data_IF_333087604873
#
_entry.id   IF_333087604873
#
_cell.length_a   1.000
_cell.length_b   1.000
_cell.length_c   1.000
_cell.angle_alpha   90.00
_cell.angle_beta   90.00
_cell.angle_gamma   90.00
#
_symmetry.space_group_name_H-M   'P 1'
#
loop_
_entity.id
_entity.type
_entity.pdbx_description
1 polymer ?
#
# COMPACT_ATOMS: atom_id res chain seq x y z
N UNK A 1 -24.92 9.77 -41.73
CA UNK A 1 -26.45 10.25 -41.59
C UNK A 1 -27.03 10.71 -43.38
N UNK A 2 -27.36 10.18 -43.70
CA UNK A 2 -28.41 10.36 -44.92
C UNK A 2 -29.69 11.31 -44.57
N UNK A 3 -30.00 12.33 -45.46
CA UNK A 3 -31.26 12.73 -45.12
C UNK A 3 -32.17 13.14 -46.50
N UNK A 4 -33.06 12.61 -47.32
CA UNK A 4 -33.68 12.54 -48.06
C UNK A 4 -35.36 13.26 -47.89
N UNK A 5 -35.09 14.09 -49.06
CA UNK A 5 -36.23 15.02 -48.98
C UNK A 5 -37.72 14.09 -49.73
N UNK A 6 -38.59 13.38 -48.92
CA UNK A 6 -39.48 12.90 -49.52
C UNK A 6 -40.23 13.70 -50.68
N UNK A 7 -40.36 14.65 -50.63
CA UNK A 7 -40.88 15.03 -52.19
C UNK A 7 -40.31 15.06 -53.60
N UNK A 8 -39.37 15.36 -52.99
CA UNK A 8 -38.07 15.65 -54.38
C UNK A 8 -37.04 14.39 -54.85
N UNK A 9 -37.19 13.61 -53.31
CA UNK A 9 -35.97 12.13 -53.77
C UNK A 9 -34.80 13.20 -53.51
N UNK A 10 -34.42 13.86 -53.06
CA UNK A 10 -33.00 14.20 -53.84
C UNK A 10 -32.36 13.86 -51.79
N UNK A 11 -31.41 13.24 -51.80
CA UNK A 11 -31.02 12.81 -51.08
C UNK A 11 -29.32 13.50 -50.39
N UNK A 12 -29.25 14.03 -48.87
CA UNK A 12 -28.24 14.90 -48.71
C UNK A 12 -27.39 13.85 -47.81
N UNK A 13 -25.96 14.01 -47.54
CA UNK A 13 -25.11 13.97 -46.43
C UNK A 13 -25.78 14.64 -45.10
N UNK A 14 -26.25 14.23 -43.76
CA UNK A 14 -26.72 15.09 -43.16
C UNK A 14 -25.28 15.77 -42.69
N UNK A 15 -24.64 17.12 -42.61
CA UNK A 15 -24.15 17.80 -42.16
C UNK A 15 -23.93 18.04 -40.45
N UNK A 16 -22.99 17.45 -39.34
CA UNK A 16 -23.36 17.88 -38.34
C UNK A 16 -21.94 17.89 -37.23
N UNK A 17 -22.03 18.92 -36.98
CA UNK A 17 -21.19 19.06 -35.62
C UNK A 17 -21.31 17.62 -34.50
N UNK A 18 -19.98 17.45 -34.12
CA UNK A 18 -19.59 16.50 -33.11
C UNK A 18 -19.37 16.61 -31.92
N UNK A 19 -20.04 15.91 -30.58
CA UNK A 19 -19.08 16.13 -29.32
C UNK A 19 -19.39 15.03 -28.67
N UNK A 20 -18.16 14.56 -27.98
CA UNK A 20 -18.01 13.70 -27.25
C UNK A 20 -18.09 12.45 -27.84
N UNK A 21 -18.20 12.21 -28.79
CA UNK A 21 -17.91 10.66 -29.63
C UNK A 21 -17.08 10.28 -29.85
N UNK A 22 -16.35 8.43 -29.79
CA UNK A 22 -15.16 8.01 -29.79
C UNK A 22 -14.87 7.76 -30.57
N UNK A 23 -15.83 7.26 -31.46
CA UNK A 23 -15.44 6.87 -33.16
C UNK A 23 -16.61 7.56 -34.06
N UNK A 24 -16.51 9.26 -34.23
CA UNK A 24 -17.90 9.31 -35.10
C UNK A 24 -17.59 9.12 -36.68
N UNK A 25 -16.82 8.21 -37.13
CA UNK A 25 -16.22 7.87 -38.53
C UNK A 25 -17.03 6.75 -38.49
N UNK A 26 -17.17 5.88 -37.72
CA UNK A 26 -17.69 4.76 -37.70
C UNK A 26 -18.44 4.13 -36.79
N UNK A 27 -19.25 4.86 -37.23
CA UNK A 27 -20.94 4.81 -35.99
C UNK A 27 -21.50 3.80 -36.70
N UNK A 28 -21.66 1.97 -35.95
CA UNK A 28 -22.56 1.12 -36.56
C UNK A 28 -24.29 1.21 -35.34
N UNK A 29 -24.62 1.86 -36.86
CA UNK A 29 -26.70 2.84 -35.97
C UNK A 29 -27.62 1.22 -36.09
N UNK A 30 -27.75 0.72 -34.84
CA UNK A 30 -28.54 -0.05 -34.89
C UNK A 30 -30.58 0.22 -34.58
N UNK A 31 -30.32 1.19 -34.27
CA UNK A 31 -31.88 1.45 -34.02
C UNK A 31 -31.77 3.57 -34.57
N UNK A 32 -32.92 4.04 -34.86
CA UNK A 32 -33.57 5.49 -34.68
C UNK A 32 -34.60 5.67 -34.00
N UNK A 33 -34.80 6.67 -33.51
CA UNK A 33 -36.30 7.06 -33.10
C UNK A 33 -36.42 8.37 -32.77
N UNK A 34 -37.28 9.00 -33.73
CA UNK A 34 -37.44 10.30 -34.17
C UNK A 34 -38.58 10.73 -32.77
N UNK A 35 -38.37 11.87 -32.29
CA UNK A 35 -39.19 12.51 -31.34
C UNK A 35 -39.56 14.05 -31.99
N UNK A 36 -40.61 13.90 -32.53
CA UNK A 36 -41.30 14.89 -33.07
C UNK A 36 -41.58 15.98 -32.10
N UNK A 37 -41.70 16.12 -30.66
CA UNK A 37 -41.83 17.67 -30.19
C UNK A 37 -40.84 18.26 -29.83
N UNK A 38 -39.54 17.19 -29.72
CA UNK A 38 -38.39 18.13 -29.80
C UNK A 38 -37.52 18.12 -30.92
N UNK A 39 -38.22 17.80 -31.90
CA UNK A 39 -37.56 17.81 -33.10
C UNK A 39 -35.67 17.23 -33.04
N UNK A 40 -35.86 16.00 -32.46
CA UNK A 40 -34.76 15.41 -32.43
C UNK A 40 -34.79 14.21 -32.64
N UNK A 41 -33.74 13.21 -33.12
CA UNK A 41 -33.52 11.60 -33.98
C UNK A 41 -32.19 11.53 -32.77
N UNK A 42 -32.97 10.14 -31.75
CA UNK A 42 -32.00 9.68 -30.75
C UNK A 42 -31.80 8.12 -31.88
N UNK A 43 -30.30 7.86 -31.52
CA UNK A 43 -29.85 6.81 -32.12
C UNK A 43 -29.32 6.06 -31.45
N UNK A 44 -29.69 4.82 -31.45
CA UNK A 44 -28.61 3.63 -30.86
C UNK A 44 -27.82 2.78 -31.32
N UNK A 45 -26.70 2.44 -31.15
CA UNK A 45 -25.27 2.58 -31.70
C UNK A 45 -24.69 1.44 -30.89
N UNK A 46 -23.98 0.39 -32.15
CA UNK A 46 -23.27 -0.35 -31.31
C UNK A 46 -21.38 0.22 -30.85
N UNK A 47 -21.76 0.18 -29.59
CA UNK A 47 -19.78 0.80 -29.07
C UNK A 47 -20.18 2.22 -28.99
N UNK A 48 -20.58 3.50 -29.22
CA UNK A 48 -21.12 4.10 -29.28
C UNK A 48 -22.14 4.84 -28.10
N UNK A 49 -22.89 3.97 -27.35
CA UNK A 49 -24.04 4.47 -26.72
C UNK A 49 -25.04 4.96 -27.20
N UNK A 50 -26.02 6.11 -26.61
CA UNK A 50 -27.65 7.04 -27.04
C UNK A 50 -26.69 7.78 -27.32
N UNK A 51 -27.04 8.12 -28.88
CA UNK A 51 -26.84 9.69 -29.35
C UNK A 51 -27.92 10.02 -30.00
N UNK A 52 -28.02 11.73 -29.54
CA UNK A 52 -29.06 12.51 -29.82
C UNK A 52 -28.95 13.38 -31.22
N UNK A 53 -29.26 13.30 -32.59
CA UNK A 53 -29.26 14.47 -33.07
C UNK A 53 -30.21 15.42 -33.10
N UNK A 54 -29.79 16.86 -33.25
CA UNK A 54 -30.55 18.01 -33.01
C UNK A 54 -30.86 18.39 -34.14
N UNK A 55 -32.06 18.21 -34.68
CA UNK A 55 -32.55 18.44 -35.91
C UNK A 55 -32.31 20.48 -36.63
N UNK A 56 -32.34 21.06 -35.72
CA UNK A 56 -32.62 22.69 -35.67
C UNK A 56 -31.50 23.03 -35.62
N UNK A 57 -30.02 22.75 -34.92
CA UNK A 57 -29.19 22.79 -34.60
C UNK A 57 -27.86 22.25 -35.44
N UNK A 58 -28.31 21.21 -35.79
CA UNK A 58 -27.47 20.28 -37.16
C UNK A 58 -26.34 19.52 -36.00
N UNK A 59 -26.27 19.53 -34.83
CA UNK A 59 -25.18 18.68 -34.13
C UNK A 59 -26.06 17.22 -33.51
N UNK A 60 -24.97 16.44 -33.37
CA UNK A 60 -25.10 15.21 -33.01
C UNK A 60 -24.14 14.91 -31.52
N UNK A 61 -24.57 14.40 -30.75
CA UNK A 61 -23.83 14.33 -29.14
C UNK A 61 -24.20 13.46 -28.45
N UNK A 62 -23.63 12.71 -27.55
CA UNK A 62 -23.72 11.32 -26.63
C UNK A 62 -24.08 12.03 -25.59
N UNK A 63 -25.54 11.32 -25.55
CA UNK A 63 -26.73 11.39 -24.34
C UNK A 63 -26.25 10.39 -23.24
N UNK A 64 -25.82 9.83 -23.78
CA UNK A 64 -25.55 8.21 -22.66
C UNK A 64 -24.28 7.07 -22.88
N UNK A 65 -23.38 7.20 -22.21
CA UNK A 65 -22.36 6.35 -22.32
C UNK A 65 -23.11 5.18 -21.48
N UNK A 66 -23.13 3.92 -21.62
CA UNK A 66 -24.02 2.46 -20.79
C UNK A 66 -22.82 1.52 -21.14
N UNK A 67 -21.66 1.49 -21.68
CA UNK A 67 -20.50 0.83 -21.28
C UNK A 67 -20.02 0.38 -19.90
N UNK A 68 -20.16 1.18 -18.67
CA UNK A 68 -20.45 0.60 -17.46
C UNK A 68 -21.46 -0.10 -17.09
N UNK A 69 -22.65 -0.44 -17.67
CA UNK A 69 -23.08 -1.14 -17.11
C UNK A 69 -23.37 -2.33 -18.24
N UNK A 70 -22.30 -2.74 -18.59
CA UNK A 70 -21.41 -3.87 -19.93
C UNK A 70 -22.77 -3.97 -20.73
N UNK A 71 -23.65 -2.67 -21.37
CA UNK A 71 -23.89 -2.93 -22.78
C UNK A 71 -22.90 -2.14 -24.12
N UNK A 72 -23.53 -3.48 -25.20
CA UNK A 72 -22.46 -2.86 -26.43
C UNK A 72 -23.46 -2.41 -26.96
N UNK A 73 -24.70 -2.68 -27.30
CA UNK A 73 -25.57 -2.34 -28.50
C UNK A 73 -26.99 -1.75 -27.78
N UNK A 74 -27.52 -0.87 -28.61
CA UNK A 74 -28.57 -0.69 -28.14
C UNK A 74 -29.85 -1.04 -29.46
N UNK A 75 -30.81 -1.92 -28.95
CA UNK A 75 -31.05 -2.34 -30.42
C UNK A 75 -32.90 -1.43 -30.44
N UNK A 76 -33.35 -1.41 -29.69
CA UNK A 76 -34.74 -0.45 -29.62
C UNK A 76 -34.71 0.84 -28.45
N UNK A 77 -35.43 1.46 -29.37
CA UNK A 77 -35.67 2.38 -28.42
C UNK A 77 -37.11 3.05 -28.58
N UNK A 78 -37.63 3.53 -27.45
CA UNK A 78 -39.17 4.42 -27.40
C UNK A 78 -39.33 5.54 -26.35
N UNK A 79 -40.13 5.87 -26.75
CA UNK A 79 -40.42 7.38 -25.45
C UNK A 79 -42.17 6.94 -24.41
N UNK A 80 -41.80 7.35 -23.06
CA UNK A 80 -43.08 6.64 -22.21
C UNK A 80 -43.98 8.45 -22.75
N UNK A 81 -45.01 7.69 -22.16
CA UNK A 81 -45.77 9.60 -21.93
C UNK A 81 -45.00 10.33 -20.91
N UNK A 82 -44.34 10.23 -20.11
CA UNK A 82 -43.80 11.09 -19.17
C UNK A 82 -42.53 11.96 -19.67
N UNK A 83 -41.95 11.01 -21.07
CA UNK A 83 -40.86 11.59 -21.76
C UNK A 83 -39.53 11.33 -21.76
N UNK A 84 -39.58 9.88 -20.69
CA UNK A 84 -38.36 9.01 -20.53
C UNK A 84 -38.31 8.53 -21.89
N UNK A 85 -36.98 8.04 -22.26
CA UNK A 85 -36.43 7.39 -23.62
C UNK A 85 -36.29 5.33 -22.56
N UNK A 86 -36.73 4.50 -23.53
CA UNK A 86 -36.91 3.33 -23.22
C UNK A 86 -35.90 2.81 -23.96
N UNK A 87 -35.04 1.72 -23.85
CA UNK A 87 -34.00 1.64 -24.27
C UNK A 87 -33.95 -0.27 -24.21
N UNK A 88 -33.99 -0.55 -25.64
CA UNK A 88 -33.92 -2.18 -25.42
C UNK A 88 -32.35 -2.51 -25.53
N UNK A 89 -31.71 -3.73 -24.87
CA UNK A 89 -30.21 -3.89 -25.30
C UNK A 89 -29.78 -5.31 -25.29
N UNK A 90 -28.21 -5.05 -25.32
CA UNK A 90 -28.20 -6.75 -25.20
C UNK A 90 -27.37 -6.66 -23.73
N UNK A 91 -28.05 -5.73 -22.74
CA UNK A 91 -27.74 -6.43 -21.64
C UNK A 91 -28.83 -5.77 -20.65
N UNK A 92 -30.11 -5.98 -20.81
CA UNK A 92 -30.99 -5.55 -20.25
C UNK A 92 -32.32 -4.70 -20.87
N UNK A 93 -33.07 -4.05 -20.23
CA UNK A 93 -33.85 -2.66 -20.52
C UNK A 93 -33.64 -1.40 -19.66
N UNK A 94 -33.43 -0.35 -20.20
CA UNK A 94 -33.26 0.81 -19.97
C UNK A 94 -34.30 1.95 -19.86
N UNK A 95 -34.64 2.52 -18.45
CA UNK A 95 -35.31 3.74 -18.94
C UNK A 95 -34.13 4.94 -18.48
N UNK A 96 -34.26 5.81 -19.41
CA UNK A 96 -33.30 7.20 -19.28
C UNK A 96 -34.45 8.23 -19.00
N UNK A 97 -34.48 8.93 -17.23
CA UNK A 97 -34.91 9.95 -17.48
C UNK A 97 -34.06 11.55 -18.41
N UNK A 98 -34.74 12.24 -18.70
CA UNK A 98 -34.31 12.52 -20.26
C UNK A 98 -33.98 14.27 -18.85
N UNK A 99 -34.65 14.67 -18.06
CA UNK A 99 -34.65 15.90 -17.16
C UNK A 99 -33.26 15.37 -16.21
N UNK A 100 -33.43 14.32 -15.73
CA UNK A 100 -31.99 13.94 -14.81
C UNK A 100 -31.01 13.32 -15.50
N UNK A 101 -30.82 13.19 -16.52
CA UNK A 101 -30.10 11.78 -17.25
C UNK A 101 -29.65 10.77 -16.62
N UNK A 102 -30.86 10.36 -15.62
CA UNK A 102 -30.56 9.21 -14.80
C UNK A 102 -31.00 7.85 -15.43
N UNK A 103 -30.28 6.88 -15.12
CA UNK A 103 -30.24 5.82 -16.20
C UNK A 103 -31.19 4.71 -15.04
N UNK A 104 -31.81 3.74 -15.20
CA UNK A 104 -32.56 2.68 -14.55
C UNK A 104 -32.27 1.32 -15.17
N UNK A 105 -31.49 0.65 -15.02
CA UNK A 105 -31.81 -0.51 -15.73
C UNK A 105 -33.07 -1.98 -14.98
N UNK A 106 -33.33 -2.07 -16.08
CA UNK A 106 -34.59 -3.32 -16.04
C UNK A 106 -34.34 -4.91 -16.19
N UNK A 107 -34.11 -5.97 -15.41
CA UNK A 107 -33.29 -7.32 -15.84
C UNK A 107 -34.52 -8.38 -15.22
N UNK A 108 -34.05 -9.63 -15.53
CA UNK A 108 -35.35 -10.65 -15.04
C UNK A 108 -35.67 -10.82 -13.88
N UNK A 109 -34.80 -9.85 -13.03
CA UNK A 109 -35.52 -9.87 -11.10
C UNK A 109 -36.30 -8.97 -11.06
N UNK A 110 -36.94 -8.12 -12.02
CA UNK A 110 -37.62 -7.12 -12.17
C UNK A 110 -38.82 -7.37 -13.11
N UNK A 111 -38.85 -8.43 -13.48
CA UNK A 111 -39.64 -8.78 -14.51
C UNK A 111 -39.69 -8.76 -15.90
N UNK A 112 -38.74 -8.24 -16.24
CA UNK A 112 -38.19 -7.95 -17.64
C UNK A 112 -38.00 -9.78 -18.27
N UNK A 113 -38.20 -9.72 -19.79
CA UNK A 113 -38.10 -11.38 -19.99
C UNK A 113 -37.04 -11.63 -20.45
N UNK A 114 -35.95 -11.18 -20.55
CA UNK A 114 -34.69 -11.50 -20.25
C UNK A 114 -33.50 -10.41 -20.46
N UNK A 115 -32.01 -10.83 -21.06
CA UNK A 115 -31.07 -9.89 -20.97
C UNK A 115 -31.07 -9.36 -22.07
N UNK A 116 -31.32 -9.86 -23.60
CA UNK A 116 -31.23 -9.66 -24.86
C UNK A 116 -32.52 -8.76 -25.38
N UNK A 117 -32.42 -8.10 -26.15
CA UNK A 117 -33.47 -7.56 -26.86
C UNK A 117 -33.21 -7.67 -28.12
N UNK A 118 -34.84 -7.45 -28.69
CA UNK A 118 -34.39 -7.67 -31.09
C UNK A 118 -34.30 -6.49 -31.35
N UNK A 119 -33.35 -6.06 -32.42
CA UNK A 119 -34.00 -4.59 -32.77
C UNK A 119 -35.05 -4.32 -33.70
N UNK A 120 -35.56 -3.09 -33.74
CA UNK A 120 -36.66 -2.66 -33.94
C UNK A 120 -37.94 -3.08 -33.06
N UNK A 121 -37.58 -4.28 -32.20
CA UNK A 121 -38.58 -4.80 -31.49
C UNK A 121 -39.52 -3.96 -29.98
N UNK A 122 -40.00 -3.00 -30.40
CA UNK A 122 -40.49 -2.02 -29.59
C UNK A 122 -41.51 -1.46 -30.30
N UNK A 123 -42.54 -1.55 -29.29
CA UNK A 123 -44.58 -1.03 -29.82
C UNK A 123 -45.12 -0.33 -28.54
N UNK A 124 -45.22 0.94 -28.49
CA UNK A 124 -45.93 1.61 -27.16
C UNK A 124 -47.43 1.08 -27.62
N UNK A 125 -48.84 0.51 -26.63
CA UNK A 125 -49.90 1.02 -27.30
C UNK A 125 -50.60 2.04 -26.83
N UNK A 126 -51.73 2.38 -27.52
CA UNK A 126 -52.89 3.60 -26.91
C UNK A 126 -52.96 3.96 -25.47
N UNK A 127 -53.36 2.98 -24.56
CA UNK A 127 -52.93 2.76 -23.52
C UNK A 127 -51.64 3.79 -22.46
N UNK A 128 -50.36 3.79 -23.19
CA UNK A 128 -48.77 3.99 -23.57
C UNK A 128 -48.16 2.85 -22.20
N UNK A 129 -48.71 1.82 -22.32
CA UNK A 129 -47.62 0.84 -21.96
C UNK A 129 -46.51 0.33 -23.50
N UNK A 130 -45.53 0.10 -22.97
CA UNK A 130 -44.38 -0.18 -24.03
C UNK A 130 -44.04 -2.14 -23.89
N UNK A 131 -43.95 -2.01 -24.80
CA UNK A 131 -43.53 -3.20 -25.21
C UNK A 131 -42.55 -3.41 -25.82
N UNK A 132 -41.75 -4.42 -25.81
CA UNK A 132 -39.81 -5.04 -26.31
C UNK A 132 -39.63 -6.47 -26.34
N UNK A 133 -39.55 -6.85 -27.22
CA UNK A 133 -39.24 -8.07 -27.60
C UNK A 133 -37.89 -8.69 -27.36
N UNK A 134 -37.63 -9.64 -27.26
CA UNK A 134 -35.88 -10.20 -27.00
C UNK A 134 -35.86 -11.84 -26.84
N UNK A 135 -34.72 -12.05 -26.86
CA UNK A 135 -34.70 -13.70 -26.83
C UNK A 135 -35.80 -15.12 -26.02
N UNK A 136 -35.99 -13.96 -25.27
CA UNK A 136 -36.98 -15.09 -24.24
C UNK A 136 -38.05 -15.11 -24.05
N UNK A 137 -38.88 -14.01 -24.63
CA UNK A 137 -40.53 -13.49 -25.28
C UNK A 137 -40.30 -11.92 -25.50
N UNK A 138 -41.09 -11.47 -24.44
CA UNK A 138 -41.28 -9.70 -24.44
C UNK A 138 -41.68 -8.96 -22.97
N UNK A 139 -41.36 -8.17 -22.93
CA UNK A 139 -41.73 -7.29 -21.78
C UNK A 139 -42.41 -6.49 -22.07
N UNK A 140 -43.71 -6.51 -20.87
CA UNK A 140 -44.44 -5.19 -20.81
C UNK A 140 -44.53 -4.60 -19.88
N UNK A 141 -44.43 -2.91 -20.06
CA UNK A 141 -44.11 -2.19 -19.21
C UNK A 141 -45.28 -1.00 -19.27
N UNK A 142 -45.61 -0.84 -18.04
CA UNK A 142 -46.82 0.46 -17.36
C UNK A 142 -45.69 1.38 -17.18
N UNK A 143 -45.46 2.64 -17.62
CA UNK A 143 -44.00 3.07 -17.30
C UNK A 143 -44.77 4.40 -16.15
N UNK A 144 -46.07 4.47 -16.30
CA UNK A 144 -46.82 5.33 -14.82
C UNK A 144 -46.87 4.41 -13.29
N UNK A 145 -46.40 3.02 -13.27
CA UNK A 145 -46.59 2.11 -11.95
C UNK A 145 -45.21 1.77 -11.61
N UNK A 146 -44.17 2.69 -12.81
CA UNK A 146 -42.58 2.75 -11.97
C UNK A 146 -42.61 3.71 -11.03
N UNK A 147 -41.87 3.69 -10.10
CA UNK A 147 -41.46 4.55 -9.40
C UNK A 147 -39.79 4.14 -8.84
N UNK A 148 -38.91 5.33 -8.60
CA UNK A 148 -37.83 5.27 -8.14
C UNK A 148 -38.12 4.86 -6.78
N UNK A 149 -36.51 3.74 -6.49
CA UNK A 149 -36.59 3.89 -4.84
C UNK A 149 -35.35 4.83 -4.25
N UNK A 150 -36.09 5.77 -3.64
CA UNK A 150 -35.71 6.88 -2.68
C UNK A 150 -34.87 6.49 -1.49
N UNK A 151 -35.48 5.14 -1.15
CA UNK A 151 -34.40 4.30 0.21
C UNK A 151 -32.75 4.51 0.30
N UNK A 152 -32.88 5.46 0.89
CA UNK A 152 -31.23 5.57 1.26
C UNK A 152 -30.66 4.47 1.89
N UNK A 153 -29.53 3.49 1.66
CA UNK A 153 -29.78 1.93 2.60
C UNK A 153 -28.32 2.42 3.27
N UNK A 154 -28.16 1.44 4.53
CA UNK A 154 -26.96 1.43 5.37
C UNK A 154 -26.43 0.33 5.41
N UNK A 155 -24.98 0.19 5.45
CA UNK A 155 -24.15 -1.33 5.37
C UNK A 155 -23.99 -1.69 6.62
N UNK A 156 -24.43 -2.90 6.77
CA UNK A 156 -23.95 -3.59 8.05
C UNK A 156 -22.57 -4.50 7.78
N UNK A 157 -21.66 -4.40 8.67
CA UNK A 157 -20.57 -4.57 8.68
C UNK A 157 -21.29 -6.75 9.00
N UNK A 158 -20.94 -7.89 8.61
CA UNK A 158 -21.67 -9.07 9.03
C UNK A 158 -20.44 -9.81 9.99
N UNK A 159 -19.55 -9.69 8.83
CA UNK A 159 -18.47 -10.68 9.83
C UNK A 159 -17.02 -9.84 9.45
N UNK A 160 -16.34 -10.58 10.31
CA UNK A 160 -15.03 -10.04 10.55
C UNK A 160 -13.83 -10.67 10.83
N UNK A 161 -12.63 -11.37 9.72
CA UNK A 161 -12.40 -12.39 9.48
C UNK A 161 -10.42 -11.76 9.77
N UNK A 162 -10.13 -12.71 10.43
CA UNK A 162 -8.30 -12.77 10.61
C UNK A 162 -7.89 -14.03 10.21
N UNK A 163 -7.07 -14.02 8.91
CA UNK A 163 -5.98 -14.52 8.32
C UNK A 163 -7.06 -15.26 7.53
N UNK A 164 -8.31 -15.07 7.04
CA UNK A 164 -9.63 -15.79 6.41
C UNK A 164 -10.60 -16.35 7.72
N UNK A 165 -9.92 -16.42 8.77
CA UNK A 165 -10.75 -17.08 9.98
C UNK A 165 -11.76 -16.25 10.50
N UNK A 166 -13.11 -16.65 10.88
CA UNK A 166 -13.99 -15.65 11.23
C UNK A 166 -13.65 -15.45 12.74
N UNK A 167 -13.51 -14.28 13.07
CA UNK A 167 -13.54 -13.94 14.55
C UNK A 167 -15.06 -13.98 15.39
N UNK A 168 -15.25 -14.98 16.01
CA UNK A 168 -15.82 -15.31 17.48
C UNK A 168 -15.66 -13.83 18.67
N UNK A 169 -16.75 -12.95 18.57
CA UNK A 169 -16.71 -11.84 20.08
C UNK A 169 -16.79 -12.73 21.05
N UNK A 170 -15.41 -12.13 22.16
CA UNK A 170 -16.03 -12.62 23.33
C UNK A 170 -15.38 -13.94 23.57
N UNK A 171 -14.48 -14.63 22.68
CA UNK A 171 -13.35 -15.20 22.40
C UNK A 171 -11.91 -15.25 23.12
N UNK A 172 -11.68 -16.11 23.73
CA UNK A 172 -9.72 -15.58 24.31
C UNK A 172 -9.21 -15.56 23.27
N UNK A 173 -8.22 -13.89 23.39
CA UNK A 173 -7.52 -13.15 22.45
C UNK A 173 -8.44 -13.19 21.33
N UNK A 174 -9.77 -12.73 21.46
CA UNK A 174 -10.34 -12.04 20.04
C UNK A 174 -10.29 -10.60 20.55
N UNK A 175 -9.69 -9.55 19.12
CA UNK A 175 -9.82 -8.44 18.87
C UNK A 175 -11.17 -7.80 19.39
N UNK A 176 -12.74 -8.76 19.09
CA UNK A 176 -14.13 -8.15 19.18
C UNK A 176 -14.87 -8.77 20.32
N UNK A 177 -15.01 -7.36 21.10
CA UNK A 177 -15.92 -7.87 22.15
C UNK A 177 -17.45 -7.81 21.85
N UNK A 178 -17.48 -7.31 20.82
CA UNK A 178 -18.70 -7.50 20.68
C UNK A 178 -19.16 -7.87 19.06
N UNK A 179 -20.39 -7.69 18.23
CA UNK A 179 -20.68 -8.32 17.27
C UNK A 179 -19.49 -6.87 16.45
N UNK A 180 -18.84 -7.31 15.09
CA UNK A 180 -18.36 -6.38 13.99
C UNK A 180 -19.73 -5.13 13.69
N UNK A 181 -20.55 -5.51 13.78
CA UNK A 181 -21.81 -4.65 13.65
C UNK A 181 -21.51 -3.37 14.68
N UNK A 182 -21.73 -3.98 15.89
CA UNK A 182 -21.58 -2.70 16.98
C UNK A 182 -20.82 -2.60 17.25
N UNK A 183 -19.29 -2.76 16.99
CA UNK A 183 -17.85 -2.55 17.22
C UNK A 183 -17.97 -0.90 16.54
N UNK A 184 -17.02 -0.12 16.97
CA UNK A 184 -16.98 1.35 16.55
C UNK A 184 -15.13 1.30 16.52
N UNK A 185 -14.57 0.73 17.60
CA UNK A 185 -13.54 0.76 17.25
C UNK A 185 -12.51 -0.72 17.53
N UNK A 186 -11.64 -1.17 16.31
CA UNK A 186 -11.11 -2.54 16.66
C UNK A 186 -9.49 -2.23 16.80
N UNK A 187 -9.43 -3.20 17.70
CA UNK A 187 -7.72 -2.57 17.95
C UNK A 187 -7.08 -4.18 17.57
N UNK A 188 -6.25 -4.40 16.82
CA UNK A 188 -5.11 -5.38 16.37
C UNK A 188 -4.00 -5.55 17.01
N UNK A 189 -3.24 -6.48 17.25
CA UNK A 189 -2.18 -7.37 17.32
C UNK A 189 -1.28 -6.89 16.03
N UNK A 190 0.11 -6.37 16.24
CA UNK A 190 1.19 -6.18 14.90
C UNK A 190 0.86 -7.85 14.37
N UNK A 191 0.52 -8.59 14.81
CA UNK A 191 0.60 -10.15 14.20
C UNK A 191 -0.81 -10.15 13.40
N UNK A 192 -2.09 -9.48 13.84
CA UNK A 192 -3.55 -9.45 13.10
C UNK A 192 -3.99 -8.19 12.04
N UNK A 193 -2.84 -8.46 11.17
CA UNK A 193 -2.75 -7.32 9.91
C UNK A 193 -3.21 -8.00 8.50
N UNK A 194 -3.66 -9.16 8.40
CA UNK A 194 -4.23 -9.54 7.72
C UNK A 194 -5.48 -10.00 7.97
N UNK A 195 -6.59 -9.37 7.55
CA UNK A 195 -8.09 -9.17 8.22
C UNK A 195 -8.59 -8.89 7.05
N UNK A 196 -10.72 -9.43 7.10
CA UNK A 196 -11.28 -9.05 5.89
C UNK A 196 -12.64 -8.70 6.84
N UNK A 197 -13.18 -8.04 6.07
CA UNK A 197 -14.74 -7.87 5.93
C UNK A 197 -15.33 -8.35 5.50
N UNK A 198 -16.93 -9.08 5.68
CA UNK A 198 -17.94 -8.98 4.76
C UNK A 198 -18.92 -8.19 5.42
N UNK A 199 -19.79 -7.48 4.44
CA UNK A 199 -20.94 -6.93 4.32
C UNK A 199 -22.11 -6.84 3.67
N UNK A 200 -23.06 -6.04 4.00
CA UNK A 200 -24.39 -6.47 3.62
C UNK A 200 -24.83 -4.92 3.48
N UNK A 201 -26.13 -4.93 2.75
CA UNK A 201 -26.81 -4.07 2.29
C UNK A 201 -28.52 -3.26 2.99
N UNK A 202 -28.89 -3.22 4.00
CA UNK A 202 -30.57 -2.55 4.31
C UNK A 202 -31.38 -3.00 3.31
N UNK A 203 -31.05 -2.31 1.72
CA UNK A 203 -31.67 -2.79 0.58
C UNK A 203 -32.44 -3.82 0.10
N UNK A 204 -33.42 -4.26 0.31
CA UNK A 204 -33.89 -5.99 0.09
C UNK A 204 -34.64 -6.06 -1.13
N UNK A 205 -35.25 -5.07 -1.67
CA UNK A 205 -36.37 -4.68 -2.86
C UNK A 205 -35.18 -5.77 -4.19
N UNK A 206 -34.61 -5.70 -4.23
CA UNK A 206 -33.13 -5.89 -5.44
C UNK A 206 -31.96 -6.09 -5.24
N UNK A 207 -31.70 -6.86 -4.11
CA UNK A 207 -30.35 -7.03 -3.15
C UNK A 207 -29.17 -7.10 -4.37
N UNK A 208 -29.56 -7.74 -5.50
CA UNK A 208 -28.72 -8.17 -6.63
C UNK A 208 -28.29 -6.87 -7.31
N UNK A 209 -29.04 -5.76 -7.42
CA UNK A 209 -28.61 -4.70 -8.04
C UNK A 209 -27.43 -3.50 -7.03
N UNK A 210 -27.43 -4.34 -5.51
CA UNK A 210 -26.99 -3.40 -5.12
C UNK A 210 -25.35 -2.86 -4.94
N UNK A 211 -24.96 -1.50 -4.93
CA UNK A 211 -23.35 -1.66 -5.32
C UNK A 211 -23.24 -1.08 -3.85
N UNK A 212 -21.79 -1.25 -3.51
CA UNK A 212 -21.00 -0.78 -2.64
C UNK A 212 -19.55 0.23 -3.44
N UNK A 213 -19.33 1.27 -2.41
CA UNK A 213 -18.02 1.77 -2.33
C UNK A 213 -17.43 1.60 -1.26
N UNK A 214 -15.91 1.25 -0.88
CA UNK A 214 -15.15 1.45 0.35
C UNK A 214 -13.96 1.74 0.12
N UNK A 215 -13.28 2.12 1.52
CA UNK A 215 -11.94 2.81 1.19
C UNK A 215 -11.35 2.28 2.85
N UNK A 216 -10.25 1.78 2.71
CA UNK A 216 -9.19 2.20 3.69
C UNK A 216 -8.31 3.46 3.88
N UNK A 217 -9.12 4.05 5.09
CA UNK A 217 -8.04 5.46 4.95
C UNK A 217 -6.58 5.55 5.35
N UNK A 218 -5.90 5.97 4.64
CA UNK A 218 -4.50 6.16 4.76
C UNK A 218 -3.61 4.80 4.28
N UNK A 219 -4.49 3.92 3.49
CA UNK A 219 -4.24 3.17 3.29
C UNK A 219 -4.49 2.91 1.41
N UNK A 220 -5.75 2.67 1.12
CA UNK A 220 -6.09 3.24 0.15
C UNK A 220 -6.26 4.69 -0.67
N UNK A 221 -5.35 5.00 -1.69
CA UNK A 221 -5.44 6.03 -2.53
C UNK A 221 -6.78 6.34 -3.06
N UNK A 222 -7.88 5.71 -3.40
CA UNK A 222 -8.97 5.68 -3.99
C UNK A 222 -10.36 4.93 -3.31
N UNK A 223 -11.39 5.67 -3.71
CA UNK A 223 -12.96 4.56 -3.36
C UNK A 223 -12.70 3.15 -4.50
N UNK A 224 -12.96 2.22 -3.98
CA UNK A 224 -12.86 1.14 -4.47
C UNK A 224 -14.83 0.66 -4.32
N UNK A 225 -14.94 0.50 -5.68
CA UNK A 225 -16.73 0.10 -6.07
C UNK A 225 -17.08 -1.26 -6.39
N UNK A 226 -17.77 -1.51 -5.98
CA UNK A 226 -18.28 -3.12 -5.87
C UNK A 226 -19.54 -3.19 -6.16
N UNK A 227 -19.88 -4.68 -6.20
CA UNK A 227 -21.16 -5.19 -6.45
C UNK A 227 -21.60 -5.53 -6.12
N UNK A 228 -23.42 -6.75 -5.67
CA UNK A 228 -23.65 -7.22 -4.63
C UNK A 228 -23.08 -8.55 -4.98
N UNK A 229 -22.36 -9.18 -5.80
CA UNK A 229 -21.85 -10.29 -5.64
C UNK A 229 -20.32 -10.06 -5.26
N UNK A 230 -20.29 -9.06 -4.90
CA UNK A 230 -18.69 -9.05 -4.06
C UNK A 230 -18.64 -8.31 -2.84
N UNK A 231 -18.92 -9.05 -2.04
CA UNK A 231 -19.42 -8.63 -0.36
C UNK A 231 -18.39 -8.84 0.46
N UNK A 232 -17.54 -8.98 0.11
CA UNK A 232 -16.05 -8.82 0.98
C UNK A 232 -15.25 -8.44 0.61
N UNK A 233 -13.97 -7.65 1.54
CA UNK A 233 -13.11 -6.81 1.02
C UNK A 233 -11.70 -7.52 2.36
N UNK A 234 -10.62 -7.82 1.51
CA UNK A 234 -9.46 -7.70 1.93
C UNK A 234 -7.89 -7.20 2.00
N UNK A 235 -7.91 -6.75 3.33
CA UNK A 235 -6.64 -6.15 3.74
C UNK A 235 -5.18 -6.93 3.92
N UNK A 236 -3.83 -7.04 3.48
CA UNK A 236 -2.98 -8.02 3.93
C UNK A 236 -1.89 -7.00 4.04
N UNK A 237 -1.73 -7.49 5.38
CA UNK A 237 0.09 -6.84 5.59
C UNK A 237 0.10 -4.94 5.57
N UNK A 238 -1.39 -5.06 6.64
CA UNK A 238 -1.58 -3.19 6.87
C UNK A 238 -0.12 -3.08 7.90
N UNK A 239 0.25 -1.74 7.61
CA UNK A 239 1.52 -1.45 8.61
C UNK A 239 0.77 -1.02 10.01
N UNK A 240 1.53 -0.99 11.11
CA UNK A 240 1.34 -0.90 12.03
C UNK A 240 0.20 0.60 11.82
N UNK A 241 -0.53 1.45 12.72
CA UNK A 241 -1.36 2.71 12.77
C UNK A 241 -2.73 2.93 13.17
N UNK A 242 -2.89 4.28 12.83
CA UNK A 242 -4.76 4.16 13.40
C UNK A 242 -5.03 4.25 11.62
N UNK A 243 -6.36 3.27 11.08
CA UNK A 243 -7.33 3.47 10.31
C UNK A 243 -8.22 3.88 10.23
N UNK A 244 -9.24 4.07 9.34
CA UNK A 244 -11.16 4.34 9.51
C UNK A 244 -11.31 3.71 8.20
N UNK A 245 -11.60 2.71 8.02
CA UNK A 245 -12.47 1.39 7.48
C UNK A 245 -13.90 2.39 6.98
N UNK A 246 -14.05 2.90 5.65
CA UNK A 246 -14.88 3.61 5.46
C UNK A 246 -15.75 2.79 4.05
N UNK A 247 -16.96 2.86 4.56
CA UNK A 247 -17.73 1.84 3.61
C UNK A 247 -19.46 2.42 3.41
N UNK A 248 -19.93 2.63 1.95
CA UNK A 248 -21.36 3.26 1.78
C UNK A 248 -22.12 2.36 0.70
N UNK A 249 -23.05 1.77 0.98
CA UNK A 249 -24.25 1.46 -0.59
C UNK A 249 -24.93 2.46 -1.21
N UNK A 250 -25.49 1.58 -2.58
CA UNK A 250 -26.52 2.42 -3.18
C UNK A 250 -27.68 1.02 -3.23
N UNK A 251 -28.63 2.20 -3.24
CA UNK A 251 -30.00 0.71 -3.06
C UNK A 251 -29.82 0.45 -5.26
N UNK A 252 -30.42 -0.06 -5.57
CA UNK A 252 -31.31 -0.86 -6.91
C UNK A 252 -31.47 0.07 -7.99
N UNK A 253 -31.29 1.68 -7.48
CA UNK A 253 -31.81 2.58 -8.26
C UNK A 253 -30.00 3.45 -8.05
N UNK A 254 -29.43 3.56 -7.21
CA UNK A 254 -28.08 4.19 -7.56
C UNK A 254 -28.18 5.32 -6.56
N UNK A 255 -29.36 5.10 -5.40
CA UNK A 255 -29.16 6.25 -4.62
C UNK A 255 -28.10 5.73 -3.14
N UNK A 256 -27.35 6.81 -3.18
CA UNK A 256 -26.06 6.42 -2.21
C UNK A 256 -26.79 6.54 -0.91
N UNK A 257 -26.99 5.57 0.34
CA UNK A 257 -26.91 5.83 1.48
C UNK A 257 -25.94 6.69 2.29
N UNK A 258 -26.25 6.55 3.78
CA UNK A 258 -24.83 6.95 5.00
C UNK A 258 -23.79 6.41 4.94
N UNK A 259 -22.62 7.44 5.29
CA UNK A 259 -21.24 6.23 5.46
C UNK A 259 -21.18 5.77 6.57
N UNK A 260 -20.60 4.45 6.86
CA UNK A 260 -20.59 3.53 7.52
C UNK A 260 -18.69 3.73 7.94
N UNK A 261 -18.60 3.90 8.95
CA UNK A 261 -17.02 4.08 9.64
C UNK A 261 -16.63 3.02 10.67
N UNK A 262 -15.35 2.33 10.65
CA UNK A 262 -14.68 1.65 11.77
C UNK A 262 -13.78 2.15 11.57
N UNK A 263 -12.96 2.30 13.28
CA UNK A 263 -11.44 2.86 13.01
C UNK A 263 -10.92 1.36 13.52
N UNK A 264 -9.78 1.84 13.27
CA UNK A 264 -8.87 0.22 12.70
C UNK A 264 -7.58 0.43 13.34
N UNK A 265 -7.05 -0.22 14.79
CA UNK A 265 -5.81 0.50 15.36
C UNK A 265 -4.82 -1.08 15.24
N UNK A 266 -3.55 -0.96 14.35
CA UNK A 266 -2.51 -1.76 14.37
C UNK A 266 -1.60 -1.38 15.34
N UNK A 267 -1.36 -2.38 16.52
CA UNK A 267 -0.12 -2.01 17.25
C UNK A 267 1.06 -2.27 16.74
N UNK A 268 2.04 -1.60 17.19
CA UNK A 268 3.63 -1.92 17.03
C UNK A 268 4.01 -3.48 17.45
N UNK A 269 5.22 -3.93 16.85
CA UNK A 269 5.65 -5.39 17.46
C UNK A 269 6.36 -4.83 18.18
N UNK A 270 6.12 -5.68 20.05
CA UNK A 270 6.85 -5.06 21.07
C UNK A 270 8.44 -4.87 20.99
N UNK A 271 9.52 -5.37 19.91
CA UNK A 271 10.66 -5.29 19.78
C UNK A 271 10.81 -3.68 19.12
N UNK A 272 9.44 -2.80 18.15
CA UNK A 272 9.40 -1.38 18.17
C UNK A 272 8.32 -0.94 18.74
N UNK A 273 8.38 -0.99 20.13
CA UNK A 273 7.63 -0.79 20.82
C UNK A 273 8.56 0.76 21.33
N UNK A 274 8.39 1.96 22.19
CA UNK A 274 9.09 2.97 22.14
C UNK A 274 10.36 2.78 23.31
N UNK A 275 9.70 1.41 24.63
CA UNK A 275 10.50 0.76 25.86
C UNK A 275 11.87 0.10 24.97
N UNK A 276 11.21 -0.45 23.86
CA UNK A 276 12.32 -1.75 23.21
C UNK A 276 13.54 -0.95 22.57
N UNK A 277 12.93 0.61 21.79
CA UNK A 277 13.82 1.46 21.78
C UNK A 277 15.12 1.98 22.84
N UNK A 278 14.32 2.34 23.74
CA UNK A 278 15.02 2.54 24.82
C UNK A 278 16.27 1.59 25.37
N UNK A 279 15.63 -0.16 25.44
CA UNK A 279 16.32 -0.85 25.81
C UNK A 279 17.68 -0.90 25.15
N UNK A 280 17.39 -1.02 23.21
CA UNK A 280 18.14 -0.94 22.51
C UNK A 280 19.59 0.07 22.43
N UNK A 281 18.94 1.25 23.08
CA UNK A 281 20.45 2.77 23.12
C UNK A 281 21.20 2.07 24.44
N UNK A 282 20.21 1.87 25.89
CA UNK A 282 20.66 1.09 26.73
C UNK A 282 21.97 0.55 26.77
N UNK A 283 21.91 -0.93 25.50
CA UNK A 283 22.24 -2.11 25.48
C UNK A 283 23.84 -1.37 24.87
N UNK A 284 23.41 -0.85 23.61
CA UNK A 284 24.76 -0.07 23.05
C UNK A 284 25.42 0.53 24.03
N UNK A 285 25.21 1.32 24.91
CA UNK A 285 25.67 2.60 25.82
C UNK A 285 26.54 1.55 26.48
N UNK A 286 26.04 0.34 26.97
CA UNK A 286 26.54 -0.66 27.91
C UNK A 286 27.69 -1.42 27.41
N UNK A 287 27.84 -1.51 25.91
CA UNK A 287 28.72 -2.24 25.17
C UNK A 287 29.45 -1.47 24.82
N UNK A 288 29.60 -0.04 24.82
CA UNK A 288 30.61 0.88 24.63
C UNK A 288 31.15 1.57 25.57
N UNK A 289 30.48 0.93 26.73
CA UNK A 289 31.54 1.48 28.19
C UNK A 289 32.44 0.02 28.33
N UNK A 290 31.53 -0.75 28.09
CA UNK A 290 32.84 -2.17 28.16
C UNK A 290 33.53 -2.23 27.10
N UNK A 291 33.82 -2.06 25.92
CA UNK A 291 34.90 -1.32 24.67
C UNK A 291 35.60 -0.79 25.49
N UNK A 292 35.30 1.01 26.24
CA UNK A 292 36.26 1.73 26.50
C UNK A 292 36.74 1.26 27.84
N UNK A 293 36.19 0.04 28.69
CA UNK A 293 36.62 -0.47 29.70
C UNK A 293 38.05 -0.88 29.64
N UNK A 294 37.51 -1.67 28.27
CA UNK A 294 38.09 -2.78 27.83
C UNK A 294 39.62 -2.19 27.18
N UNK A 295 39.42 -1.30 26.46
CA UNK A 295 40.64 -0.77 26.06
C UNK A 295 41.65 0.09 26.81
N UNK A 296 40.72 0.85 28.30
CA UNK A 296 41.20 1.38 29.06
C UNK A 296 42.26 0.48 29.72
N UNK A 297 41.69 -1.17 30.01
CA UNK A 297 42.41 -2.15 30.70
C UNK A 297 43.41 -2.38 30.31
N UNK A 298 43.67 -2.65 28.59
CA UNK A 298 44.94 -2.93 27.89
C UNK A 298 46.06 -2.31 27.83
N UNK A 299 45.93 -0.44 27.90
CA UNK A 299 46.48 0.20 27.76
C UNK A 299 47.12 0.24 28.95
N UNK A 300 46.75 0.27 30.52
CA UNK A 300 47.00 -0.46 31.76
C UNK A 300 48.19 -1.00 31.46
N UNK A 301 47.41 -2.03 31.08
CA UNK A 301 48.70 -3.85 31.02
C UNK A 301 49.99 -3.68 30.27
N UNK A 302 49.77 -2.64 29.02
CA UNK A 302 50.75 -2.23 28.52
C UNK A 302 51.82 -1.69 28.85
N UNK A 303 51.60 -0.48 29.66
CA UNK A 303 51.55 0.13 30.55
C UNK A 303 53.16 -0.46 31.85
N UNK A 304 52.06 -1.57 32.23
CA UNK A 304 52.88 -2.10 32.99
C UNK A 304 54.44 -3.25 32.76
N UNK A 305 53.70 -4.15 31.44
CA UNK A 305 54.96 -4.40 30.71
C UNK A 305 56.01 -3.70 30.06
N UNK A 306 55.62 -2.46 29.56
CA UNK A 306 56.44 -1.15 29.19
C UNK A 306 57.77 -0.56 30.83
N UNK A 307 57.39 -0.52 31.74
CA UNK A 307 57.94 -0.18 32.99
C UNK A 307 58.38 -1.35 33.39
N UNK A 308 57.86 -2.92 33.29
CA UNK A 308 58.58 -4.09 34.15
C UNK A 308 60.19 -3.99 33.25
N UNK A 309 59.75 -3.53 32.04
CA UNK A 309 60.96 -4.04 30.75
C UNK A 309 62.23 -2.90 31.38
N UNK A 310 61.98 -1.61 31.75
CA UNK A 310 62.55 -0.48 31.66
C UNK A 310 63.34 -1.07 33.33
N UNK A 311 62.67 -1.53 33.89
CA UNK A 311 63.29 -1.68 35.39
C UNK A 311 64.36 -3.14 35.17
N UNK A 312 64.02 -3.85 34.45
CA UNK A 312 64.83 -4.49 34.28
C UNK A 312 66.10 -4.66 33.78
N UNK A 313 66.02 -3.58 32.19
CA UNK A 313 66.95 -3.03 31.43
C UNK A 313 67.98 -2.07 32.38
N UNK A 314 67.30 -1.27 33.60
CA UNK A 314 68.30 -0.30 34.26
C UNK A 314 69.08 -1.91 35.25
N UNK A 315 68.44 -2.40 35.45
CA UNK A 315 69.22 -3.05 36.84
C UNK A 315 69.99 -4.26 35.99
N UNK A 316 69.77 -4.39 34.76
CA UNK A 316 71.03 -4.92 33.64
C UNK A 316 72.34 -4.47 33.34
N UNK A 317 71.87 -2.99 33.13
CA UNK A 317 72.96 -1.59 32.85
C UNK A 317 73.80 -1.83 34.45
N UNK A 318 73.20 -1.34 35.11
CA UNK A 318 73.49 -1.06 36.51
C UNK A 318 74.79 -2.94 36.74
N UNK A 319 74.03 -3.80 36.68
CA UNK A 319 74.94 -4.96 36.83
C UNK A 319 75.85 -5.29 36.03
N UNK A 320 75.75 -4.34 34.98
CA UNK A 320 77.24 -4.57 33.49
C UNK A 320 78.21 -4.03 34.17
N UNK A 321 77.51 -2.95 34.52
CA UNK A 321 78.05 -1.36 35.17
C UNK A 321 79.26 -1.62 36.16
N UNK A 322 78.71 -2.41 37.06
CA UNK A 322 79.06 -3.09 38.43
C UNK A 322 80.37 -4.00 38.15
N UNK A 323 79.55 -5.19 37.31
CA UNK A 323 81.19 -6.39 36.54
C UNK A 323 82.16 -5.31 35.87
N UNK A 324 82.11 -4.28 35.26
CA UNK A 324 83.28 -3.58 34.27
C UNK A 324 83.58 -3.00 35.34
N UNK A 325 83.29 -2.32 36.48
CA UNK A 325 84.02 -1.37 37.64
C UNK A 325 84.56 -2.45 38.59
N UNK A 326 84.36 -3.93 38.63
CA UNK A 326 85.06 -5.02 39.55
C UNK A 326 86.19 -5.35 38.36
N UNK A 327 86.04 -5.48 37.38
CA UNK A 327 87.29 -6.40 36.46
C UNK A 327 88.24 -4.98 35.64
N UNK A 328 87.64 -3.65 36.12
CA UNK A 328 88.77 -2.26 36.13
C UNK A 328 89.47 -2.36 37.22
N UNK A 329 88.80 -2.15 38.38
CA UNK A 329 89.61 -2.00 39.64
C UNK A 329 90.21 -3.34 40.16
N UNK A 330 89.94 -4.57 39.79
CA UNK A 330 90.58 -5.68 39.31
C UNK A 330 92.16 -6.26 38.51
N UNK A 331 91.95 -5.18 37.55
CA UNK A 331 92.80 -4.89 36.61
C UNK A 331 94.08 -3.73 37.51
N UNK A 332 93.78 -2.85 38.10
CA UNK A 332 94.25 -1.53 38.64
C UNK A 332 94.87 -2.31 39.39
N UNK A 333 94.78 -3.21 41.07
CA UNK A 333 95.37 -3.82 41.42
C UNK A 333 96.56 -4.78 41.12
N UNK A 334 96.35 -6.08 39.98
CA UNK A 334 96.83 -6.57 39.37
C UNK A 334 98.15 -5.86 38.83
N UNK A 335 98.42 -4.66 38.52
CA UNK A 335 99.52 -3.92 38.17
C UNK A 335 100.50 -3.67 39.07
N UNK A 336 99.38 -3.00 40.13
CA UNK A 336 100.88 -2.64 41.53
C UNK A 336 101.07 -3.60 42.41
N UNK A 337 100.45 -4.77 42.27
CA UNK A 337 100.26 -6.35 42.72
C UNK A 337 101.66 -7.05 42.05
N UNK A 338 101.55 -6.98 40.76
CA UNK A 338 102.07 -8.16 40.13
C UNK A 338 104.10 -7.07 40.17
N UNK A 339 103.88 -5.99 40.46
CA UNK A 339 105.04 -4.83 40.62
C UNK A 339 105.85 -5.38 41.74
N UNK A 340 105.29 -5.72 43.08
CA UNK A 340 105.37 -5.73 44.59
C UNK A 340 105.46 -7.20 44.29
N UNK A 341 105.07 -8.24 43.55
CA UNK A 341 105.26 -9.41 43.85
C UNK A 341 106.64 -9.95 43.21
N UNK A 342 107.29 -8.98 41.27
CA UNK A 342 108.38 -8.84 41.06
C UNK A 342 109.38 -7.95 41.87
N UNK A 343 109.03 -7.11 42.89
CA UNK A 343 110.07 -6.81 43.36
C UNK A 343 110.58 -7.91 44.53
N UNK A 344 109.37 -8.47 44.95
CA UNK A 344 109.79 -9.57 46.32
C UNK A 344 110.64 -10.73 45.37
N UNK A 345 110.67 -11.09 44.51
CA UNK A 345 111.40 -11.83 43.98
C UNK A 345 112.34 -12.35 43.93
N UNK A 346 113.19 -11.00 43.97
CA UNK A 346 114.75 -11.09 43.87
C UNK A 346 114.87 -11.37 45.72
N UNK A 347 114.18 -10.80 46.44
CA UNK A 347 114.33 -11.54 48.05
C UNK A 347 114.45 -12.82 48.57
N UNK A 348 113.53 -13.55 47.52
CA UNK A 348 113.06 -14.56 47.26
C UNK A 348 114.19 -15.72 47.05
N UNK A 349 114.89 -15.03 46.67
CA UNK A 349 116.00 -15.85 45.54
C UNK A 349 117.79 -15.90 46.01
N UNK A 350 117.46 -15.39 47.42
CA UNK A 350 118.56 -15.08 48.51
C UNK A 350 119.83 -14.35 47.94
N UNK A 351 119.60 -13.44 46.26
CA UNK A 351 120.95 -12.49 46.06
C UNK A 351 120.62 -11.18 47.05
N UNK A 352 121.21 -10.94 48.19
CA UNK A 352 120.26 -9.76 48.85
C UNK A 352 121.49 -8.52 48.60
N UNK A 353 122.57 -8.31 47.67
CA UNK A 353 123.29 -7.22 48.23
C UNK A 353 123.81 -6.05 46.90
N UNK A 354 123.18 -5.94 45.75
CA UNK A 354 123.10 -5.21 45.03
C UNK A 354 122.31 -4.45 44.06
N UNK A 355 120.90 -5.28 44.36
CA UNK A 355 119.87 -4.53 43.60
C UNK A 355 118.78 -3.86 44.22
N UNK A 356 118.92 -3.55 45.38
CA UNK A 356 117.93 -3.01 46.64
C UNK A 356 118.40 -1.34 46.01
N UNK A 357 119.05 -1.06 45.83
CA UNK A 357 119.90 0.82 45.73
C UNK A 357 118.85 1.00 44.61
N UNK A 358 118.97 0.28 43.45
CA UNK A 358 118.46 0.75 41.74
C UNK A 358 116.76 1.14 41.94
N UNK A 359 115.90 -0.31 42.87
CA UNK A 359 114.95 0.41 42.76
C UNK A 359 113.89 1.30 44.02
N UNK A 360 114.83 1.57 45.31
CA UNK A 360 114.05 2.66 45.35
C UNK A 360 114.67 4.15 44.72
N UNK A 361 115.58 4.03 43.94
CA UNK A 361 116.09 5.45 43.37
C UNK A 361 114.67 5.55 42.28
N UNK A 362 113.99 4.34 41.91
CA UNK A 362 112.68 4.38 40.83
C UNK A 362 111.36 4.90 41.66
N UNK A 363 111.31 4.55 42.70
CA UNK A 363 109.73 4.62 43.52
C UNK A 363 110.04 6.44 44.10
N UNK A 364 111.00 7.18 43.83
CA UNK A 364 111.13 8.25 44.17
C UNK A 364 110.68 9.41 43.71
N UNK A 365 109.75 8.93 42.41
CA UNK A 365 109.58 9.91 40.64
C UNK A 365 107.88 9.62 41.13
#
# INVERSE_FOLDING_TARGET
LLIMNVRTHHVQVADYRYSDIKNPKNMNIQTIYVDNDKHSIWIGTHGNGLLIYDIPNRSLSLKADLSKYKVHSIYSINKDNEGNIWLGTDNGLFRMDIKTNRLQQFNKADGAQGQTYYPFSTFKSTNGELYFGGNEGFSIISPSKISYNNYKPTVILSDFLLDNIPVIPNTKNSPLKSSIFQTKELVLDYNQNNFSFEFTSTNYLNPGKNRFRYRLEKYDDKWIETDASHRSVSYSKVPKGTYNFEIMTANNDGVWGELTSLKIIIKPAPWLSNWAIVAYILLVLLILYALIRYYNYQRKLKMYYYLEEREREQKEEYHQAQLTFFTNVSHDFRTPLSLILAALEPIKAGNLAGKYISILENLSL
#
